data_IF_712962353387
#
_entry.id   IF_712962353387
#
_cell.length_a   1.000
_cell.length_b   1.000
_cell.length_c   1.000
_cell.angle_alpha   90.00
_cell.angle_beta   90.00
_cell.angle_gamma   90.00
#
_symmetry.space_group_name_H-M   'P 1'
#
loop_
_entity.id
_entity.type
_entity.pdbx_description
1 polymer ?
#
# COMPACT_ATOMS: atom_id res chain seq x y z
N UNK A 1 -5.81 2.54 31.09
CA UNK A 1 -4.59 1.91 30.59
C UNK A 1 -4.94 1.20 29.30
N UNK A 2 -4.05 2.38 28.87
CA UNK A 2 -3.29 1.56 27.06
C UNK A 2 -2.41 0.80 27.01
N UNK A 3 -3.02 -0.14 26.29
CA UNK A 3 -1.08 -1.03 26.32
C UNK A 3 0.12 -0.43 25.93
N UNK A 4 0.86 -1.18 26.85
CA UNK A 4 2.48 -0.21 26.71
C UNK A 4 2.89 -0.51 25.02
N UNK A 5 3.47 0.88 24.38
CA UNK A 5 3.99 0.96 23.33
C UNK A 5 5.20 0.03 23.35
N UNK A 6 5.69 -1.01 22.69
CA UNK A 6 6.86 -1.55 22.99
C UNK A 6 7.73 -1.00 22.29
N UNK A 7 9.02 -0.15 23.13
CA UNK A 7 9.83 0.76 22.91
C UNK A 7 10.93 -0.73 22.38
N UNK A 8 11.27 -0.48 21.12
CA UNK A 8 12.12 -1.80 20.77
C UNK A 8 12.56 -2.09 19.46
N UNK A 9 11.51 -1.84 18.29
CA UNK A 9 11.30 -2.33 17.23
C UNK A 9 11.57 -1.27 16.20
N UNK A 10 12.65 -1.24 15.08
CA UNK A 10 13.33 -1.04 14.26
C UNK A 10 11.68 -1.20 13.40
N UNK A 11 11.82 0.44 12.43
CA UNK A 11 10.58 0.48 11.44
C UNK A 11 10.31 -0.64 10.34
N UNK A 12 11.48 -1.36 10.75
CA UNK A 12 11.60 -2.66 9.55
C UNK A 12 10.80 -4.18 9.99
N UNK A 13 11.00 -4.25 11.40
CA UNK A 13 10.76 -5.38 12.16
C UNK A 13 8.97 -5.11 12.19
N UNK A 14 8.61 -4.06 12.73
CA UNK A 14 6.86 -3.91 12.12
C UNK A 14 6.87 -4.00 11.08
N UNK A 15 6.99 -3.67 10.01
CA UNK A 15 6.81 -3.70 8.80
C UNK A 15 6.51 -5.28 9.15
N UNK A 16 7.57 -6.36 8.57
CA UNK A 16 7.80 -7.37 8.68
C UNK A 16 7.04 -8.38 9.91
N UNK A 17 6.55 -8.07 10.69
CA UNK A 17 5.54 -8.45 11.75
C UNK A 17 3.78 -8.48 11.30
N UNK A 18 3.77 -6.95 11.03
CA UNK A 18 2.26 -6.38 11.28
C UNK A 18 1.90 -5.94 9.78
N UNK A 19 2.60 -5.97 8.87
CA UNK A 19 2.22 -5.22 7.65
C UNK A 19 2.71 -5.32 5.81
N UNK A 20 2.85 -6.80 6.06
CA UNK A 20 3.42 -8.01 4.94
C UNK A 20 3.10 -7.65 3.80
N UNK A 21 1.76 -6.71 3.37
CA UNK A 21 1.17 -6.58 2.26
C UNK A 21 2.53 -4.76 1.41
N UNK A 22 2.49 -4.09 2.39
CA UNK A 22 3.14 -3.27 2.50
C UNK A 22 4.55 -3.40 2.15
N UNK A 23 4.77 -4.45 2.79
CA UNK A 23 6.40 -5.01 1.86
C UNK A 23 6.59 -5.47 0.68
N UNK A 24 6.07 -6.39 0.51
CA UNK A 24 5.57 -6.62 -0.85
C UNK A 24 5.55 -5.54 -2.00
N UNK A 25 4.80 -4.36 -1.80
CA UNK A 25 4.42 -3.24 -2.39
C UNK A 25 5.94 -2.51 -2.53
N UNK A 26 6.75 -2.37 -1.24
CA UNK A 26 7.73 -1.51 -1.38
C UNK A 26 8.37 -2.41 -2.28
N UNK A 27 8.82 -3.99 -1.68
CA UNK A 27 10.18 -4.35 -2.57
C UNK A 27 9.53 -4.84 -4.08
N UNK A 28 8.12 -5.10 -4.17
CA UNK A 28 7.62 -5.03 -5.79
C UNK A 28 7.61 -6.62 -6.10
N UNK A 29 7.68 -7.50 -4.92
CA UNK A 29 7.15 -8.66 -4.78
C UNK A 29 5.81 -8.93 -5.11
N UNK A 30 5.47 -9.32 -6.50
CA UNK A 30 4.48 -9.97 -7.13
C UNK A 30 4.09 -11.83 -6.66
N UNK A 31 4.83 -12.03 -6.44
CA UNK A 31 4.95 -13.86 -5.75
C UNK A 31 3.96 -13.53 -4.30
N UNK A 32 5.02 -12.69 -3.53
CA UNK A 32 4.34 -12.72 -2.27
C UNK A 32 2.80 -12.02 -2.05
N UNK A 33 3.13 -10.98 -2.90
CA UNK A 33 1.91 -10.01 -2.65
C UNK A 33 0.70 -10.66 -3.24
N UNK A 34 0.67 -11.86 -4.40
CA UNK A 34 -0.87 -12.95 -4.84
C UNK A 34 -0.84 -13.73 -3.90
N UNK A 35 0.73 -14.09 -2.90
CA UNK A 35 0.27 -15.42 -1.72
C UNK A 35 -0.50 -14.75 -0.66
N UNK A 36 -0.12 -13.37 -0.26
CA UNK A 36 -0.96 -12.58 0.57
C UNK A 36 -2.17 -12.24 0.17
N UNK A 37 -2.12 -11.88 -0.75
CA UNK A 37 -4.05 -11.49 -1.44
C UNK A 37 -4.82 -12.69 -1.56
N UNK A 38 -4.27 -14.12 -1.69
CA UNK A 38 -5.10 -15.06 -1.98
C UNK A 38 -5.43 -15.75 -0.31
N UNK A 39 -4.60 -15.05 0.58
CA UNK A 39 -4.89 -15.50 1.78
C UNK A 39 -5.69 -13.95 2.50
N UNK A 40 -5.96 -13.58 1.88
CA UNK A 40 -6.59 -12.26 2.96
C UNK A 40 -7.99 -12.69 2.43
N UNK A 41 -9.00 -12.42 3.56
CA UNK A 41 -10.59 -13.17 3.28
C UNK A 41 -11.52 -11.13 3.48
N UNK A 42 -10.40 -11.00 3.61
CA UNK A 42 -11.41 -9.67 4.35
C UNK A 42 -10.81 -8.31 3.22
N UNK A 43 -11.34 -7.01 2.27
CA UNK A 43 -10.86 -6.28 1.82
C UNK A 43 -10.16 -4.90 2.33
N UNK A 44 -10.79 -5.30 3.66
CA UNK A 44 -10.50 -3.97 5.10
C UNK A 44 -9.04 -4.34 5.20
N UNK A 45 -8.70 -5.58 5.05
CA UNK A 45 -6.77 -5.46 5.32
C UNK A 45 -5.87 -5.22 4.24
N UNK A 46 -6.76 -4.86 2.91
CA UNK A 46 -6.19 -3.66 1.78
C UNK A 46 -6.51 -2.52 2.14
N UNK A 47 -6.73 -2.17 2.93
CA UNK A 47 -7.15 -0.49 3.12
C UNK A 47 -6.30 -0.49 4.50
N UNK A 48 -5.74 -0.99 5.32
CA UNK A 48 -4.72 -1.12 6.61
C UNK A 48 -3.65 -0.08 6.36
N UNK A 49 -3.59 0.82 7.26
CA UNK A 49 -2.73 1.97 6.98
C UNK A 49 -1.56 1.46 8.31
N UNK A 50 -0.13 1.69 7.51
CA UNK A 50 0.61 1.33 8.75
C UNK A 50 0.67 2.34 9.64
N UNK A 51 1.77 2.17 10.64
CA UNK A 51 1.64 2.95 12.05
C UNK A 51 2.70 4.32 11.71
N UNK A 52 3.47 4.34 11.00
CA UNK A 52 4.50 5.09 10.15
C UNK A 52 3.99 6.43 9.31
N UNK A 53 3.59 6.18 8.88
CA UNK A 53 3.32 7.21 7.19
C UNK A 53 1.79 7.00 7.33
N UNK A 54 1.23 6.58 8.06
CA UNK A 54 -0.30 6.03 7.70
C UNK A 54 -1.08 5.55 6.64
N UNK A 55 0.04 5.22 5.62
CA UNK A 55 0.42 4.82 4.10
C UNK A 55 -0.48 3.43 3.75
N UNK A 56 -1.45 2.98 3.28
CA UNK A 56 -2.03 1.73 2.91
C UNK A 56 -1.12 1.41 1.55
N UNK A 57 -0.83 -0.34 1.91
CA UNK A 57 -0.44 -0.68 0.69
C UNK A 57 -0.55 -0.48 -0.64
N UNK A 58 -1.27 -0.06 -0.99
CA UNK A 58 -1.44 1.07 -2.37
C UNK A 58 -0.77 2.06 -2.66
N UNK A 59 -0.72 3.08 -1.83
CA UNK A 59 0.29 4.10 -1.90
C UNK A 59 1.85 3.75 -1.23
N UNK A 60 2.22 2.42 -0.79
CA UNK A 60 3.74 2.14 -0.98
C UNK A 60 3.53 1.95 -2.64
N UNK A 61 3.01 0.97 -3.00
CA UNK A 61 3.10 0.83 -4.36
C UNK A 61 3.41 1.30 -5.42
N UNK A 62 2.37 2.60 -5.45
CA UNK A 62 2.78 3.90 -6.00
C UNK A 62 3.67 4.40 -5.94
N UNK A 63 4.23 4.56 -4.63
CA UNK A 63 5.45 5.55 -3.84
C UNK A 63 6.48 5.13 -4.68
N UNK A 64 6.83 3.58 -4.83
CA UNK A 64 7.78 2.90 -5.19
C UNK A 64 7.89 2.18 -6.63
N UNK A 65 6.62 3.26 -7.55
CA UNK A 65 6.84 2.92 -8.60
C UNK A 65 6.28 1.25 -9.20
N UNK A 66 5.78 1.05 -8.68
CA UNK A 66 5.61 -0.53 -8.58
C UNK A 66 4.04 -0.94 -9.35
N UNK A 67 4.14 -0.90 -10.71
CA UNK A 67 2.91 -0.56 -11.34
C UNK A 67 2.20 -2.06 -11.02
N UNK A 68 2.83 -3.15 -11.13
CA UNK A 68 2.38 -4.32 -11.61
C UNK A 68 1.49 -5.04 -9.67
N UNK A 69 1.87 -4.20 -9.06
CA UNK A 69 1.49 -4.31 -7.37
C UNK A 69 0.40 -3.22 -7.25
N UNK A 70 0.72 -1.63 -7.89
CA UNK A 70 -0.87 -1.12 -7.66
C UNK A 70 -1.91 -1.66 -8.84
N UNK A 71 -1.41 -2.89 -10.09
CA UNK A 71 -2.51 -3.17 -11.15
C UNK A 71 -3.33 -4.11 -10.13
N UNK A 72 -2.73 -5.13 -9.02
CA UNK A 72 -3.02 -6.41 -8.85
C UNK A 72 -3.68 -5.54 -7.20
N UNK A 73 -3.32 -4.53 -6.60
CA UNK A 73 -4.02 -4.22 -5.69
C UNK A 73 -5.75 -3.71 -6.11
N UNK A 74 -5.79 -3.49 -7.05
CA UNK A 74 -6.83 -2.47 -7.79
C UNK A 74 -7.73 -3.75 -8.50
N UNK A 75 -7.34 -4.68 -8.49
CA UNK A 75 -8.12 -6.01 -9.00
C UNK A 75 -8.52 -6.56 -8.03
N UNK A 76 -8.53 -6.21 -6.79
CA UNK A 76 -8.92 -7.01 -5.92
C UNK A 76 -9.77 -6.00 -4.75
N UNK A 77 -10.05 -5.23 -5.81
CA UNK A 77 -11.02 -3.52 -5.42
C UNK A 77 -10.47 -2.59 -3.90
N UNK A 78 -9.16 -2.77 -3.92
CA UNK A 78 -8.44 -1.76 -2.99
C UNK A 78 -8.88 -0.67 -3.35
N UNK A 79 -9.07 0.60 -2.01
CA UNK A 79 -9.56 1.80 -2.31
C UNK A 79 -8.50 2.57 -2.95
N UNK A 80 -8.43 2.84 -4.34
CA UNK A 80 -7.34 3.94 -5.39
C UNK A 80 -7.53 5.80 -4.88
N UNK A 81 -8.74 5.71 -4.16
CA UNK A 81 -8.95 6.73 -3.41
C UNK A 81 -9.22 7.49 -2.01
N UNK A 82 -8.23 6.24 -1.91
CA UNK A 82 -7.60 6.21 0.18
C UNK A 82 -6.91 7.98 0.85
N UNK A 83 -7.46 8.69 0.93
CA UNK A 83 -6.84 9.81 1.28
C UNK A 83 -5.93 9.88 2.57
N UNK A 84 -4.76 10.37 2.58
CA UNK A 84 -3.95 10.20 3.97
C UNK A 84 -3.21 11.66 3.80
N UNK A 85 -4.06 12.41 4.56
CA UNK A 85 -3.61 14.03 4.84
C UNK A 85 -3.62 14.51 3.83
N UNK A 86 -4.81 14.09 3.01
CA UNK A 86 -4.92 15.06 1.44
C UNK A 86 -4.09 14.54 0.37
N UNK A 87 -3.22 13.25 0.55
CA UNK A 87 -2.58 12.86 -0.44
C UNK A 87 -2.67 11.84 -0.82
N UNK A 88 -3.23 11.32 -2.04
CA UNK A 88 -3.87 9.73 -2.62
C UNK A 88 -2.97 9.23 -3.07
N UNK A 89 -2.90 7.53 -3.36
CA UNK A 89 -1.51 6.98 -4.13
C UNK A 89 -1.84 7.94 -5.37
N UNK A 90 -2.20 8.88 -6.00
CA UNK A 90 -1.93 9.03 -7.47
C UNK A 90 -0.65 9.98 -7.19
N UNK A 91 -1.41 10.98 -6.31
CA UNK A 91 0.03 12.26 -5.32
C UNK A 91 1.44 11.72 -5.27
N UNK A 92 1.31 10.11 -4.89
CA UNK A 92 2.12 9.93 -4.42
C UNK A 92 3.15 8.94 -5.43
N UNK A 93 2.36 8.21 -6.91
CA UNK A 93 2.62 8.26 -8.18
C UNK A 93 3.37 9.35 -8.64
N UNK A 94 2.58 10.11 -8.50
CA UNK A 94 3.18 11.79 -9.24
C UNK A 94 4.79 12.42 -8.70
N UNK A 95 4.46 11.79 -7.15
CA UNK A 95 6.09 12.51 -6.76
C UNK A 95 7.06 11.41 -6.85
N UNK A 96 6.40 10.05 -7.20
CA UNK A 96 7.37 9.17 -7.69
C UNK A 96 8.02 8.90 -8.80
N UNK A 97 7.45 10.19 -10.07
CA UNK A 97 7.45 10.10 -10.82
C UNK A 97 7.13 8.43 -12.52
N UNK A 98 6.21 8.32 -11.78
CA UNK A 98 5.90 6.93 -12.26
C UNK A 98 4.26 7.35 -13.40
N UNK A 99 4.83 7.86 -14.25
CA UNK A 99 3.76 7.97 -15.05
C UNK A 99 2.55 6.75 -15.28
N UNK A 100 3.46 5.79 -15.29
CA UNK A 100 2.25 3.95 -15.42
C UNK A 100 1.45 3.85 -14.27
N UNK A 101 1.76 4.38 -13.04
CA UNK A 101 1.28 4.03 -12.12
C UNK A 101 0.01 5.14 -11.59
N UNK A 102 0.35 6.55 -12.31
CA UNK A 102 -0.66 7.41 -12.33
C UNK A 102 -1.65 7.29 -13.95
N UNK A 103 -1.43 6.60 -14.39
CA UNK A 103 -2.27 6.32 -15.79
C UNK A 103 -3.01 4.94 -14.86
N UNK A 104 -2.26 3.94 -14.47
CA UNK A 104 -3.24 2.94 -14.08
C UNK A 104 -3.86 2.96 -12.82
N UNK A 105 -3.88 4.20 -11.86
CA UNK A 105 -4.57 4.26 -10.57
C UNK A 105 -5.54 5.53 -11.68
N UNK A 106 -5.60 6.29 -12.88
CA UNK A 106 -6.66 7.32 -13.33
C UNK A 106 -7.90 6.38 -13.87
N UNK A 107 -7.20 5.38 -14.65
CA UNK A 107 -8.01 4.48 -15.54
C UNK A 107 -8.89 3.49 -14.53
N UNK A 108 -8.75 3.72 -13.16
CA UNK A 108 -9.72 2.63 -12.20
C UNK A 108 -10.22 4.09 -11.24
N UNK A 109 -10.08 5.14 -11.86
CA UNK A 109 -11.22 6.10 -11.38
C UNK A 109 -10.12 7.06 -10.17
N UNK A 110 -9.21 7.05 -9.64
CA UNK A 110 -8.44 7.71 -8.65
C UNK A 110 -8.28 8.91 -9.06
N UNK A 111 -9.09 9.69 -7.99
CA UNK A 111 -8.68 11.40 -8.22
C UNK A 111 -7.37 11.94 -7.32
N UNK A 112 -7.08 12.56 -7.67
CA UNK A 112 -6.24 13.64 -7.23
C UNK A 112 -7.04 14.62 -6.35
#
# INVERSE_FOLDING_TARGET
>A
MSVGIESGFSSEEVLNVRFPLHRACRDGDIGALCSLLQCTSNPADLAVEDSFYGWTPIHWAAHFGKLECVTRLVQVGCGVNSDYVGETPIHKAARADSLDCVNALLIQGAKA
#
